data_IF_420396416181
#
_entry.id   IF_420396416181
#
_cell.length_a   1.000
_cell.length_b   1.000
_cell.length_c   1.000
_cell.angle_alpha   90.00
_cell.angle_beta   90.00
_cell.angle_gamma   90.00
#
_symmetry.space_group_name_H-M   'P 1'
#
loop_
_entity.id
_entity.type
_entity.pdbx_description
1 polymer ?
#
# COMPACT_ATOMS: atom_id res chain seq x y z
N UNK A 1 -9.74 -13.13 -10.78
CA UNK A 1 -9.91 -12.56 -9.51
C UNK A 1 -10.60 -12.60 -9.41
N UNK A 2 -11.27 -13.30 -8.11
CA UNK A 2 -12.78 -13.13 -7.64
C UNK A 2 -13.04 -12.39 -6.81
N UNK A 3 -14.11 -11.36 -6.90
CA UNK A 3 -14.36 -9.97 -6.54
C UNK A 3 -14.38 -10.33 -4.94
N UNK A 4 -14.80 -11.28 -4.31
CA UNK A 4 -14.67 -11.10 -2.95
C UNK A 4 -13.46 -11.45 -2.27
N UNK A 5 -12.52 -11.93 -3.22
CA UNK A 5 -10.79 -12.09 -2.75
C UNK A 5 -10.31 -10.88 -2.95
N UNK A 6 -10.85 -9.90 -3.86
CA UNK A 6 -10.28 -8.78 -4.22
C UNK A 6 -10.57 -7.43 -3.34
N UNK A 7 -11.78 -7.76 -2.79
CA UNK A 7 -12.11 -6.57 -1.35
C UNK A 7 -11.61 -7.27 -0.28
N UNK A 8 -11.56 -8.49 0.05
CA UNK A 8 -10.48 -9.07 1.43
C UNK A 8 -8.91 -8.43 1.22
N UNK A 9 -8.28 -8.88 0.12
CA UNK A 9 -6.98 -7.60 -0.20
C UNK A 9 -6.88 -6.79 0.16
N UNK A 10 -7.93 -5.35 -0.48
CA UNK A 10 -7.91 -4.23 -0.50
C UNK A 10 -8.17 -4.02 1.11
N UNK A 11 -8.64 -4.88 1.68
CA UNK A 11 -9.08 -4.56 3.15
C UNK A 11 -7.88 -4.94 4.44
N UNK A 12 -7.16 -5.93 3.79
CA UNK A 12 -5.60 -6.37 4.29
C UNK A 12 -4.64 -5.55 4.33
N UNK A 13 -4.67 -4.83 3.03
CA UNK A 13 -3.74 -4.17 2.68
C UNK A 13 -3.83 -2.48 3.77
N UNK A 14 -5.28 -1.95 3.87
CA UNK A 14 -5.33 -1.12 4.70
C UNK A 14 -5.08 -1.23 5.97
N UNK A 15 -5.33 -2.58 6.43
CA UNK A 15 -5.17 -2.58 8.08
C UNK A 15 -3.65 -2.76 8.05
N UNK A 16 -2.91 -3.36 7.32
CA UNK A 16 -1.08 -3.47 7.03
C UNK A 16 -0.60 -1.84 7.23
N UNK A 17 -1.12 -0.96 6.42
CA UNK A 17 -0.40 0.50 6.50
C UNK A 17 -1.10 1.37 7.70
N UNK A 18 -2.13 1.01 8.12
CA UNK A 18 -2.78 1.26 9.50
C UNK A 18 -1.45 0.81 10.46
N UNK A 19 -1.46 -0.31 10.57
CA UNK A 19 -0.59 -0.67 11.60
C UNK A 19 0.73 -0.53 11.56
N UNK A 20 1.18 -0.23 10.04
CA UNK A 20 2.70 -0.11 10.02
C UNK A 20 2.51 1.53 10.18
N UNK A 21 1.37 2.44 10.26
CA UNK A 21 1.73 3.69 10.12
C UNK A 21 1.60 4.18 8.85
N UNK A 22 1.50 3.40 7.72
CA UNK A 22 1.29 4.10 6.65
C UNK A 22 0.14 4.82 6.51
N UNK A 23 0.21 6.10 5.24
CA UNK A 23 -1.26 6.65 5.12
C UNK A 23 -1.06 6.21 3.66
N UNK A 24 -2.39 6.24 3.41
CA UNK A 24 -3.17 5.75 1.87
C UNK A 24 -4.05 7.02 1.69
N UNK A 25 -3.94 7.73 0.45
CA UNK A 25 -4.52 9.09 0.12
C UNK A 25 -4.96 8.63 -1.40
N UNK A 26 -6.10 9.07 -1.84
CA UNK A 26 -6.38 9.16 -2.90
C UNK A 26 -6.05 9.83 -4.19
N UNK A 27 -5.13 9.50 -5.02
CA UNK A 27 -4.51 9.94 -5.82
C UNK A 27 -5.02 9.39 -7.27
N UNK A 28 -5.98 10.41 -7.73
CA UNK A 28 -6.63 10.24 -9.15
C UNK A 28 -7.72 9.14 -8.90
N UNK A 29 -7.23 8.45 -10.31
CA UNK A 29 -7.86 6.54 -10.38
C UNK A 29 -6.84 6.04 -9.75
N UNK A 30 -5.79 6.13 -8.87
CA UNK A 30 -5.22 5.23 -7.90
C UNK A 30 -4.94 5.72 -6.68
N UNK A 31 -4.73 4.93 -6.00
CA UNK A 31 -3.55 5.55 -4.26
C UNK A 31 -2.13 6.02 -4.65
N UNK A 32 -1.82 7.03 -3.60
CA UNK A 32 -0.79 7.03 -2.97
C UNK A 32 -0.80 6.41 -1.62
N UNK A 33 0.29 5.42 -1.16
CA UNK A 33 0.67 4.94 -0.26
C UNK A 33 2.26 5.64 0.62
N UNK A 34 1.76 6.20 1.17
CA UNK A 34 3.07 7.06 1.49
C UNK A 34 3.67 7.49 3.70
N UNK A 35 4.47 6.89 3.59
CA UNK A 35 4.96 6.70 5.38
C UNK A 35 6.73 7.16 4.74
N UNK A 36 7.19 6.16 6.56
CA UNK A 36 8.29 6.64 6.59
C UNK A 36 8.93 5.36 5.48
N UNK A 37 10.17 5.79 4.73
CA UNK A 37 10.26 4.84 3.84
C UNK A 37 9.61 4.21 2.58
N UNK A 38 8.57 4.51 2.67
CA UNK A 38 7.62 3.75 1.81
C UNK A 38 7.05 5.16 0.87
N UNK A 39 6.83 5.26 -0.54
CA UNK A 39 6.54 5.78 -1.36
C UNK A 39 5.86 5.30 -2.46
N UNK A 40 4.72 5.13 -2.74
CA UNK A 40 4.29 3.88 -3.79
C UNK A 40 2.67 4.26 -4.57
N UNK A 41 2.44 4.80 -5.39
CA UNK A 41 1.40 4.65 -6.26
C UNK A 41 0.68 3.34 -6.59
N UNK A 42 -0.53 2.89 -6.15
CA UNK A 42 -0.94 1.61 -6.63
C UNK A 42 -2.50 1.76 -6.85
N UNK A 43 -3.07 1.69 -8.73
CA UNK A 43 -4.21 1.76 -9.29
C UNK A 43 -5.22 1.00 -8.36
N UNK A 44 -4.53 -0.41 -7.61
CA UNK A 44 -5.86 -0.73 -6.62
C UNK A 44 -5.06 -1.29 -5.69
N UNK A 45 -5.48 -1.33 -4.40
CA UNK A 45 -5.27 -1.60 -3.06
C UNK A 45 -4.92 -3.18 -3.56
N UNK A 46 -5.91 -3.79 -4.00
CA UNK A 46 -5.96 -5.11 -3.72
C UNK A 46 -4.01 -5.51 -4.84
N UNK A 47 -3.21 -5.20 -5.13
CA UNK A 47 -2.54 -5.87 -5.66
C UNK A 47 -1.02 -5.59 -5.20
N UNK A 48 -1.44 -4.45 -4.13
CA UNK A 48 -0.16 -4.09 -2.99
C UNK A 48 0.22 -5.23 -2.20
N UNK A 49 1.56 -5.64 -2.46
CA UNK A 49 2.33 -6.62 -2.05
C UNK A 49 2.86 -6.21 -0.42
N UNK A 50 3.08 -7.24 0.66
CA UNK A 50 3.27 -7.21 1.93
C UNK A 50 5.04 -6.11 1.52
N UNK A 51 5.68 -7.17 0.67
CA UNK A 51 7.01 -6.06 0.42
C UNK A 51 6.92 -5.26 -0.06
N UNK A 52 6.07 -4.36 -0.94
CA UNK A 52 6.06 -3.08 -1.48
C UNK A 52 5.53 -2.06 -0.46
N UNK A 53 5.48 -2.23 1.21
CA UNK A 53 5.28 -1.79 1.85
C UNK A 53 6.33 -1.47 2.79
N UNK A 54 7.58 -2.31 2.65
CA UNK A 54 8.80 -1.91 3.37
C UNK A 54 9.57 -1.15 3.04
N UNK A 55 9.75 -0.14 3.87
CA UNK A 55 10.50 1.24 3.91
C UNK A 55 12.13 0.51 3.23
N UNK A 56 11.85 1.40 1.88
CA UNK A 56 13.28 0.94 1.05
C UNK A 56 14.40 1.91 2.11
N UNK A 57 15.60 0.49 2.59
CA UNK A 57 16.55 1.54 2.96
C UNK A 57 16.95 2.33 2.30
N UNK A 58 17.11 3.87 2.25
CA UNK A 58 17.64 4.81 1.67
C UNK A 58 19.46 4.46 1.49
N UNK A 59 20.06 3.80 0.88
CA UNK A 59 21.53 3.47 0.80
C UNK A 59 22.18 5.20 1.19
N UNK A 60 22.51 5.24 2.09
CA UNK A 60 22.92 6.07 2.74
C UNK A 60 24.31 6.62 1.94
N UNK A 61 24.71 7.08 1.14
CA UNK A 61 25.88 7.54 0.50
C UNK A 61 26.81 8.65 1.57
#
# INVERSE_FOLDING_TARGET
MNLETAEKRRAETRRLCADMGIAIQPYGNAWWIHGEGVDLVAVDLAWVRPDDLRPRQLATR
#
